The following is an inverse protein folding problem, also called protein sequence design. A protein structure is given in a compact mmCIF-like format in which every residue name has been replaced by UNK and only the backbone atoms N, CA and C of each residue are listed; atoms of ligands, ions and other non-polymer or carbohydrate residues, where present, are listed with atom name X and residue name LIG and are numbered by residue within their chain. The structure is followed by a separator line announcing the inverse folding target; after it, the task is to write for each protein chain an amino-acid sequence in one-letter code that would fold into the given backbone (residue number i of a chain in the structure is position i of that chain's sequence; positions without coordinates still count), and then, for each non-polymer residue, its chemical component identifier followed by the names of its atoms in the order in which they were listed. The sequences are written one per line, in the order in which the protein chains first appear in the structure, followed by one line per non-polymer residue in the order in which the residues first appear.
data_IF_035423553678
#
_entry.id   IF_035423553678
#
_cell.length_a   1.000
_cell.length_b   1.000
_cell.length_c   1.000
_cell.angle_alpha   90.00
_cell.angle_beta   90.00
_cell.angle_gamma   90.00
#
_symmetry.space_group_name_H-M   'P 1'
#
loop_
_entity.id
_entity.type
_entity.pdbx_description
1 polymer ?
#
# COMPACT_ATOMS: atom_id res chain seq x y z
N UNK A 1 19.70 5.95 -6.39
CA UNK A 1 18.79 4.70 -6.72
C UNK A 1 19.22 4.61 -8.52
N UNK A 2 19.64 3.93 -9.25
CA UNK A 2 20.21 4.23 -10.27
C UNK A 2 19.34 4.00 -11.78
N UNK A 3 18.13 4.84 -11.90
CA UNK A 3 17.00 5.37 -12.14
C UNK A 3 16.80 4.69 -13.87
N UNK A 4 17.48 3.94 -14.07
CA UNK A 4 16.74 2.97 -15.35
C UNK A 4 16.97 3.85 -16.21
N UNK A 5 16.29 4.92 -16.10
CA UNK A 5 15.74 5.75 -17.48
C UNK A 5 16.56 5.46 -18.61
N UNK A 6 15.45 5.21 -20.47
CA UNK A 6 16.37 5.15 -21.78
C UNK A 6 16.76 3.66 -21.42
N UNK A 7 17.11 2.56 -20.37
CA UNK A 7 17.51 1.71 -20.99
C UNK A 7 15.88 0.31 -21.08
N UNK A 8 16.58 -0.06 -21.86
CA UNK A 8 15.61 -1.78 -21.72
C UNK A 8 15.67 -2.43 -21.24
N UNK A 9 14.81 -2.71 -19.82
CA UNK A 9 14.44 -4.07 -19.20
C UNK A 9 15.13 -5.41 -20.48
N UNK A 10 16.43 -6.35 -20.32
CA UNK A 10 16.04 -7.30 -20.89
C UNK A 10 16.10 -8.71 -19.95
N UNK A 11 16.05 -8.51 -18.84
CA UNK A 11 15.19 -9.93 -18.38
C UNK A 11 14.07 -9.43 -18.10
N UNK A 12 13.08 -10.08 -18.62
CA UNK A 12 11.45 -9.87 -18.10
C UNK A 12 11.50 -11.17 -16.71
N UNK A 13 10.46 -11.49 -16.07
CA UNK A 13 10.05 -12.06 -15.26
C UNK A 13 9.40 -12.91 -16.17
N UNK A 14 9.00 -14.23 -15.53
CA UNK A 14 7.99 -15.01 -16.02
C UNK A 14 6.63 -14.51 -16.25
N UNK A 15 5.77 -15.19 -17.12
CA UNK A 15 4.10 -14.59 -17.37
C UNK A 15 3.38 -14.55 -15.90
N UNK A 16 3.46 -15.30 -14.73
CA UNK A 16 3.02 -15.29 -13.77
C UNK A 16 2.99 -13.78 -13.00
N UNK A 17 4.29 -13.42 -13.67
CA UNK A 17 4.62 -12.18 -12.57
C UNK A 17 4.33 -10.69 -13.66
N UNK A 18 3.09 -10.87 -14.59
CA UNK A 18 2.43 -9.83 -15.21
C UNK A 18 0.95 -9.99 -15.03
N UNK A 19 0.59 -11.21 -14.28
CA UNK A 19 -0.90 -11.76 -14.09
C UNK A 19 -1.28 -12.42 -15.04
N UNK A 20 -0.56 -12.68 -16.01
CA UNK A 20 -0.61 -13.74 -17.37
C UNK A 20 -0.89 -14.84 -16.60
N UNK A 21 -2.06 -16.05 -17.90
CA UNK A 21 -1.87 -17.28 -17.80
C UNK A 21 -0.99 -18.26 -18.56
N UNK A 22 -0.58 -17.43 -19.20
CA UNK A 22 0.51 -18.22 -20.42
C UNK A 22 1.17 -17.02 -20.95
N UNK A 23 2.07 -17.51 -21.83
CA UNK A 23 2.94 -16.71 -22.76
C UNK A 23 2.39 -16.13 -23.56
N UNK A 24 1.32 -16.22 -24.20
CA UNK A 24 0.51 -15.87 -25.14
C UNK A 24 -0.74 -14.67 -24.57
N UNK A 25 -0.95 -14.58 -23.20
CA UNK A 25 -1.48 -13.88 -22.61
C UNK A 25 -0.44 -12.31 -22.16
N UNK A 26 0.84 -13.32 -22.07
CA UNK A 26 1.92 -12.02 -22.02
C UNK A 26 2.35 -11.21 -22.84
N UNK A 27 2.38 -11.66 -23.57
CA UNK A 27 2.65 -10.98 -25.17
C UNK A 27 1.43 -10.17 -25.85
N UNK A 28 0.19 -10.56 -25.53
CA UNK A 28 -0.72 -9.78 -25.42
C UNK A 28 -0.94 -8.79 -24.88
N UNK A 29 -0.64 -8.88 -23.14
CA UNK A 29 -0.76 -7.60 -22.52
C UNK A 29 0.43 -6.45 -22.97
N UNK A 30 1.89 -6.74 -23.42
CA UNK A 30 3.01 -6.42 -23.77
C UNK A 30 2.89 -5.22 -25.20
N UNK A 31 1.60 -6.49 -25.71
CA UNK A 31 1.04 -5.01 -27.12
C UNK A 31 0.30 -4.48 -26.73
N UNK A 32 -0.86 -4.37 -25.75
CA UNK A 32 -1.45 -3.33 -24.97
C UNK A 32 -1.01 -2.03 -24.73
N UNK A 33 0.27 -2.58 -24.21
CA UNK A 33 0.94 -1.36 -23.28
C UNK A 33 1.30 -0.56 -24.77
N UNK A 34 1.82 -1.50 -25.51
CA UNK A 34 2.72 -1.19 -26.51
C UNK A 34 1.75 0.06 -27.60
N UNK A 35 0.73 -0.27 -28.01
CA UNK A 35 -0.22 0.27 -28.49
C UNK A 35 -0.56 2.11 -27.86
N UNK A 36 -0.48 1.81 -26.49
CA UNK A 36 -0.78 2.62 -25.43
C UNK A 36 0.29 3.75 -25.38
N UNK A 37 1.27 3.56 -26.25
CA UNK A 37 2.70 4.08 -25.86
C UNK A 37 3.56 4.39 -24.36
N UNK A 38 2.69 3.20 -23.72
CA UNK A 38 3.63 2.83 -22.43
C UNK A 38 4.86 2.23 -22.17
N UNK A 39 5.34 1.59 -23.36
CA UNK A 39 6.28 0.44 -23.88
C UNK A 39 6.77 0.82 -25.09
N UNK A 40 8.04 0.47 -25.49
CA UNK A 40 8.36 -0.12 -26.75
C UNK A 40 9.19 -1.73 -26.71
N UNK A 41 8.74 -2.57 -27.16
CA UNK A 41 9.01 -4.28 -27.15
C UNK A 41 9.10 -4.82 -28.47
N UNK A 42 10.26 -5.41 -28.55
CA UNK A 42 10.87 -6.00 -29.30
C UNK A 42 10.11 -7.81 -29.68
N UNK A 43 9.25 -8.15 -28.69
CA UNK A 43 8.58 -9.68 -28.82
C UNK A 43 7.83 -9.92 -29.34
N UNK A 44 8.28 -10.83 -30.03
CA UNK A 44 7.51 -11.62 -31.32
C UNK A 44 7.37 -12.97 -30.34
N UNK A 45 5.92 -13.53 -31.32
CA UNK A 45 5.15 -15.16 -30.60
C UNK A 45 5.96 -15.53 -32.21
N UNK A 46 7.02 -16.66 -31.51
CA UNK A 46 7.27 -17.72 -32.80
C UNK A 46 6.77 -18.98 -32.50
N UNK A 47 7.10 -20.08 -33.50
CA UNK A 47 6.10 -21.15 -33.79
C UNK A 47 6.69 -21.89 -32.32
N UNK A 48 5.17 -22.37 -32.22
CA UNK A 48 5.06 -23.07 -31.26
C UNK A 48 5.13 -22.90 -29.63
N UNK A 49 4.41 -21.11 -29.43
CA UNK A 49 4.57 -20.47 -28.50
C UNK A 49 5.41 -20.39 -27.29
N UNK A 50 7.01 -19.95 -28.21
CA UNK A 50 8.17 -19.81 -27.71
C UNK A 50 8.18 -18.04 -27.93
N UNK A 51 8.59 -17.02 -27.08
CA UNK A 51 8.42 -15.81 -27.31
C UNK A 51 9.90 -15.10 -27.37
N UNK A 52 10.15 -14.58 -28.28
CA UNK A 52 12.13 -14.01 -28.33
C UNK A 52 12.33 -12.77 -27.79
N UNK A 53 13.25 -12.48 -27.44
CA UNK A 53 13.76 -11.09 -27.32
C UNK A 53 14.61 -10.11 -28.03
N UNK A 54 14.32 -9.51 -28.41
CA UNK A 54 14.84 -9.13 -29.66
C UNK A 54 15.73 -7.65 -29.19
N UNK A 55 15.12 -7.05 -28.40
CA UNK A 55 15.54 -5.75 -27.40
C UNK A 55 15.12 -5.24 -26.35
N UNK A 56 14.58 -6.36 -25.03
CA UNK A 56 14.07 -6.04 -24.43
C UNK A 56 12.33 -5.18 -23.83
N UNK A 57 12.52 -4.61 -22.96
CA UNK A 57 11.30 -3.89 -23.33
C UNK A 57 11.76 -2.50 -22.30
N UNK A 58 11.74 -1.39 -23.33
CA UNK A 58 11.75 -0.43 -22.82
C UNK A 58 10.81 0.62 -22.31
N UNK A 59 10.60 0.88 -21.30
CA UNK A 59 9.51 2.34 -20.90
C UNK A 59 9.81 3.64 -21.40
N UNK A 60 8.95 3.83 -21.87
CA UNK A 60 8.90 5.25 -23.21
C UNK A 60 8.16 6.15 -22.06
N UNK A 61 8.13 7.72 -22.74
CA UNK A 61 8.08 8.43 -21.80
C UNK A 61 6.62 8.89 -20.89
N UNK A 62 5.55 8.31 -21.47
CA UNK A 62 4.00 8.19 -21.23
C UNK A 62 4.07 7.14 -20.11
N UNK A 63 4.92 5.90 -20.37
CA UNK A 63 4.87 4.96 -19.00
C UNK A 63 5.46 5.74 -18.03
N UNK A 64 7.01 6.59 -18.07
CA UNK A 64 7.29 6.74 -16.93
C UNK A 64 6.25 7.99 -16.54
N UNK A 65 5.36 8.78 -17.18
CA UNK A 65 4.62 9.52 -16.66
C UNK A 65 3.31 8.89 -15.91
N UNK A 66 3.09 7.58 -16.42
CA UNK A 66 1.92 6.97 -15.81
C UNK A 66 2.19 6.36 -14.66
N UNK A 67 3.88 5.70 -14.58
CA UNK A 67 4.27 5.15 -13.19
C UNK A 67 4.66 6.30 -12.08
N UNK A 68 4.59 7.87 -12.58
CA UNK A 68 4.92 8.32 -11.51
C UNK A 68 4.18 8.77 -11.17
N UNK A 69 2.81 8.86 -11.92
CA UNK A 69 1.52 9.19 -11.32
C UNK A 69 1.00 8.42 -10.47
N UNK A 70 1.35 6.97 -10.40
CA UNK A 70 0.66 5.62 -10.18
C UNK A 70 1.57 5.55 -8.60
N UNK A 71 2.60 6.21 -8.73
CA UNK A 71 3.96 6.17 -7.64
C UNK A 71 3.45 7.64 -6.87
N UNK A 72 2.95 8.88 -7.39
CA UNK A 72 2.44 10.17 -6.45
C UNK A 72 2.04 9.50 -5.02
N UNK A 73 2.24 10.23 -4.12
CA UNK A 73 1.73 10.17 -2.83
C UNK A 73 0.35 10.49 -3.01
N UNK A 74 -1.27 9.92 -2.70
CA UNK A 74 -2.21 10.53 -3.18
C UNK A 74 -2.50 11.44 -2.40
N UNK A 75 -2.65 12.76 -3.23
CA UNK A 75 -3.72 14.04 -2.42
C UNK A 75 -4.36 14.27 -1.82
N UNK A 76 -4.60 12.63 -1.36
CA UNK A 76 -5.51 12.75 -0.24
C UNK A 76 -4.81 13.29 1.22
N UNK A 77 -5.51 13.61 2.21
CA UNK A 77 -5.53 14.33 3.44
C UNK A 77 -6.09 12.86 4.66
N UNK A 78 -6.48 11.95 3.93
CA UNK A 78 -7.44 10.88 4.58
C UNK A 78 -5.79 10.20 5.48
N UNK A 79 -6.19 9.52 6.80
CA UNK A 79 -5.07 8.52 6.61
C UNK A 79 -6.02 7.62 7.62
N UNK A 80 -6.20 5.96 7.20
CA UNK A 80 -7.31 4.81 7.44
C UNK A 80 -6.38 4.84 8.74
N UNK A 81 -7.26 4.53 10.14
CA UNK A 81 -7.29 4.14 11.43
C UNK A 81 -7.71 2.33 11.64
N UNK A 82 -6.79 1.37 11.16
CA UNK A 82 -6.97 0.13 11.49
C UNK A 82 -7.16 0.20 12.99
N UNK A 83 -7.76 -0.47 13.75
CA UNK A 83 -8.22 -0.74 14.96
C UNK A 83 -9.23 -1.22 15.93
N UNK A 84 -8.93 -1.74 16.89
CA UNK A 84 -10.21 -2.51 17.85
C UNK A 84 -11.32 -1.30 17.92
N UNK A 85 -12.54 -1.66 17.85
CA UNK A 85 -13.46 -1.07 18.21
C UNK A 85 -14.26 -0.52 19.41
N UNK A 86 -13.16 -1.39 20.25
CA UNK A 86 -13.85 -1.35 22.11
C UNK A 86 -13.47 0.02 22.45
N UNK A 87 -14.67 0.36 23.34
CA UNK A 87 -15.04 1.56 23.69
C UNK A 87 -13.55 2.39 24.85
N UNK A 88 -12.71 1.53 25.09
CA UNK A 88 -11.66 1.44 25.68
C UNK A 88 -10.24 1.98 24.88
N UNK A 89 -10.39 2.01 23.75
CA UNK A 89 -9.68 2.53 22.96
C UNK A 89 -10.20 3.69 22.05
N UNK A 90 -11.21 4.38 22.70
CA UNK A 90 -11.73 5.58 21.63
C UNK A 90 -10.48 6.92 22.00
N UNK A 91 -9.74 6.49 23.50
CA UNK A 91 -9.21 7.60 23.79
C UNK A 91 -7.75 7.76 23.13
N UNK A 92 -7.18 6.36 22.74
CA UNK A 92 -6.14 6.18 22.01
C UNK A 92 -6.26 6.60 20.22
N UNK A 93 -7.44 6.52 20.03
CA UNK A 93 -8.38 6.76 18.75
C UNK A 93 -8.19 9.19 18.58
N UNK A 94 -8.89 8.86 19.78
CA UNK A 94 -8.80 10.29 19.87
C UNK A 94 -7.47 11.18 19.37
N UNK A 95 -6.36 10.31 20.34
CA UNK A 95 -4.74 10.82 20.34
C UNK A 95 -4.22 10.41 18.70
N UNK A 96 -4.48 9.85 17.87
CA UNK A 96 -4.31 8.98 16.61
C UNK A 96 -4.52 10.29 15.70
N UNK A 97 -6.07 10.63 16.02
CA UNK A 97 -6.45 11.69 15.16
C UNK A 97 -5.62 13.62 15.51
N UNK A 98 -5.56 13.65 16.55
CA UNK A 98 -4.60 14.34 16.89
C UNK A 98 -3.02 14.33 16.44
N UNK A 99 -2.54 13.46 16.25
CA UNK A 99 -1.12 13.31 15.64
C UNK A 99 -1.17 13.48 14.29
N UNK A 100 -2.50 13.25 13.98
CA UNK A 100 -2.62 13.30 12.54
C UNK A 100 -2.68 14.56 12.07
N UNK A 101 -3.45 15.43 13.08
CA UNK A 101 -3.79 16.78 12.53
C UNK A 101 -2.73 17.90 12.27
N UNK A 102 -1.82 17.24 13.61
CA UNK A 102 -0.51 18.56 13.39
C UNK A 102 0.39 18.34 12.17
N UNK A 103 -0.01 17.60 11.07
CA UNK A 103 0.45 17.65 9.70
C UNK A 103 -0.92 17.82 8.74
N UNK A 104 -1.40 18.11 8.69
CA UNK A 104 -2.97 18.26 8.07
C UNK A 104 -3.32 17.29 7.37
N UNK A 105 -3.16 16.19 7.99
CA UNK A 105 -4.11 14.77 7.84
C UNK A 105 -5.33 14.68 9.09
N UNK A 106 -6.36 13.59 7.83
CA UNK A 106 -7.27 13.35 8.58
C UNK A 106 -7.68 11.98 9.15
N UNK A 107 -7.41 11.44 10.38
CA UNK A 107 -7.41 10.11 11.00
C UNK A 107 -8.90 9.60 10.80
N UNK A 108 -9.06 8.48 9.91
CA UNK A 108 -10.40 7.99 9.29
C UNK A 108 -10.72 7.20 10.32
N UNK A 109 -11.06 6.46 10.78
CA UNK A 109 -12.16 4.79 11.00
C UNK A 109 -13.21 4.34 10.49
N UNK A 110 -13.31 3.44 10.09
CA UNK A 110 -14.73 2.65 9.32
C UNK A 110 -16.05 3.71 10.14
N UNK A 111 -16.38 3.36 11.22
CA UNK A 111 -17.14 3.30 11.83
C UNK A 111 -17.59 5.27 12.15
N UNK A 112 -16.97 5.97 11.73
CA UNK A 112 -17.46 7.30 11.34
C UNK A 112 -18.23 7.67 10.14
N UNK A 113 -18.66 6.97 9.59
CA UNK A 113 -18.61 6.46 8.15
C UNK A 113 -20.22 6.07 8.34
N UNK A 114 -21.47 6.66 7.99
CA UNK A 114 -22.58 5.83 7.90
C UNK A 114 -22.72 5.37 6.14
N UNK A 115 -23.12 4.00 6.21
CA UNK A 115 -23.18 3.86 4.79
C UNK A 115 -24.07 2.46 4.51
N UNK A 116 -24.92 2.43 3.34
CA UNK A 116 -25.92 1.14 2.99
C UNK A 116 -24.85 0.24 2.51
N UNK A 117 -23.78 -0.06 2.19
CA UNK A 117 -23.51 -1.25 1.52
C UNK A 117 -22.62 -2.15 2.55
N UNK A 118 -21.85 -3.10 2.11
CA UNK A 118 -21.01 -3.79 2.50
C UNK A 118 -20.11 -3.33 3.21
N UNK A 119 -19.78 -3.69 4.74
CA UNK A 119 -19.02 -2.65 5.34
C UNK A 119 -17.53 -2.93 4.59
N UNK A 120 -16.96 -4.45 4.12
CA UNK A 120 -16.04 -4.41 3.65
C UNK A 120 -15.61 -3.91 3.00
N UNK A 121 -16.28 -3.85 1.57
CA UNK A 121 -16.37 -2.90 0.11
C UNK A 121 -15.82 -1.72 0.97
N UNK A 122 -16.52 -0.75 1.35
CA UNK A 122 -16.14 0.40 1.57
C UNK A 122 -15.11 0.86 2.93
N UNK A 123 -14.01 -0.29 3.05
CA UNK A 123 -13.29 -0.70 4.04
C UNK A 123 -12.35 -0.45 3.11
N UNK A 124 -12.08 -0.87 1.71
CA UNK A 124 -11.32 -1.39 1.01
C UNK A 124 -11.30 -0.30 0.02
N UNK A 125 -12.39 0.48 -0.32
CA UNK A 125 -12.01 1.56 -0.82
C UNK A 125 -12.00 2.52 -0.38
N UNK A 126 -11.86 2.80 1.33
CA UNK A 126 -11.37 4.05 1.97
C UNK A 126 -9.82 3.45 2.29
N UNK A 127 -9.26 2.21 2.33
CA UNK A 127 -8.16 2.46 2.43
C UNK A 127 -7.48 2.81 0.92
N UNK A 128 -8.09 2.24 -0.25
CA UNK A 128 -7.46 2.96 -1.31
C UNK A 128 -7.23 4.24 -1.57
N UNK A 129 -8.13 4.92 -0.86
CA UNK A 129 -8.25 6.57 -1.10
C UNK A 129 -7.15 7.69 -0.05
N UNK A 130 -6.92 6.79 0.74
CA UNK A 130 -5.58 7.14 2.40
C UNK A 130 -4.17 7.00 1.66
N UNK A 131 -4.12 8.20 2.39
CA UNK A 131 -2.65 8.59 1.94
C UNK A 131 -1.78 8.06 2.72
N UNK A 132 -1.66 7.20 3.66
CA UNK A 132 -1.03 6.17 4.71
C UNK A 132 -2.17 5.25 5.58
N UNK A 133 -1.66 4.38 6.11
CA UNK A 133 -2.78 3.37 7.16
C UNK A 133 -2.14 3.50 8.44
N UNK A 134 -2.67 3.41 9.81
CA UNK A 134 -2.26 3.56 10.70
C UNK A 134 -2.50 1.75 11.38
N UNK A 135 -1.97 1.00 11.83
CA UNK A 135 -2.39 -0.05 12.11
C UNK A 135 -2.35 -0.10 13.75
N UNK A 136 -3.33 -0.45 14.31
CA UNK A 136 -3.21 -0.53 16.04
C UNK A 136 -3.69 -2.01 15.99
N UNK A 137 -2.78 -2.87 16.45
CA UNK A 137 -2.73 -4.15 16.43
C UNK A 137 -3.20 -4.82 17.88
N UNK A 138 -3.17 -3.87 19.09
CA UNK A 138 -4.05 -3.97 20.14
C UNK A 138 -5.32 -5.12 20.29
N UNK A 139 -5.52 -5.91 20.78
CA UNK A 139 -6.82 -6.55 20.97
C UNK A 139 -6.67 -7.93 19.90
N UNK A 140 -5.61 -8.22 19.10
CA UNK A 140 -5.19 -8.78 18.38
C UNK A 140 -6.32 -8.70 17.14
N UNK A 141 -6.35 -8.21 16.23
CA UNK A 141 -7.68 -8.31 15.73
C UNK A 141 -7.58 -8.62 14.43
N UNK A 142 -7.80 -10.01 14.00
CA UNK A 142 -7.84 -10.34 12.63
C UNK A 142 -8.37 -9.27 11.60
N UNK A 143 -8.88 -8.49 11.68
CA UNK A 143 -9.33 -7.56 10.90
C UNK A 143 -8.52 -6.24 10.37
N UNK A 144 -7.94 -6.17 11.62
CA UNK A 144 -6.58 -5.04 11.53
C UNK A 144 -5.60 -5.50 10.81
N UNK A 145 -5.27 -6.61 10.99
CA UNK A 145 -4.25 -7.64 10.22
C UNK A 145 -4.30 -7.42 8.82
N UNK A 146 -5.40 -8.11 8.11
CA UNK A 146 -5.93 -8.04 6.91
C UNK A 146 -6.14 -6.50 6.23
N UNK A 147 -6.33 -5.61 6.68
CA UNK A 147 -6.43 -4.68 6.53
C UNK A 147 -5.16 -3.84 6.26
N UNK A 148 -3.94 -4.12 6.74
CA UNK A 148 -3.04 -3.57 7.11
C UNK A 148 -2.13 -4.24 6.45
N UNK A 149 -2.48 -5.90 6.18
CA UNK A 149 -1.60 -6.28 4.61
C UNK A 149 -2.20 -5.84 3.58
N UNK A 150 -3.35 -5.54 3.37
CA UNK A 150 -4.00 -5.25 2.35
C UNK A 150 -3.31 -3.99 1.77
N UNK A 151 -3.11 -3.39 2.30
CA UNK A 151 -2.23 -1.68 2.30
C UNK A 151 -1.58 -1.99 1.71
N UNK A 152 -0.46 -2.82 2.98
CA UNK A 152 1.12 -2.93 2.50
C UNK A 152 1.18 -3.69 0.70
N UNK A 153 0.08 -4.26 0.23
CA UNK A 153 0.12 -4.61 -1.00
C UNK A 153 -0.62 -4.04 -2.22
N UNK A 154 -0.93 -2.92 -1.94
CA UNK A 154 -1.27 -1.85 -2.65
C UNK A 154 0.06 -0.37 -2.58
N UNK A 155 1.21 -0.57 -2.10
CA UNK A 155 2.11 -0.01 -1.91
C UNK A 155 2.07 1.61 -0.89
N UNK A 156 0.79 1.40 -0.05
CA UNK A 156 0.56 2.62 0.81
C UNK A 156 0.87 2.62 1.95
N UNK A 157 1.87 3.45 2.32
CA UNK A 157 2.94 3.26 3.84
C UNK A 157 1.96 2.64 4.98
N UNK A 158 2.38 1.76 5.76
CA UNK A 158 2.17 1.54 6.84
C UNK A 158 1.93 1.63 8.27
N UNK A 159 1.89 2.41 9.20
CA UNK A 159 2.62 2.79 10.19
C UNK A 159 1.92 1.78 11.58
N UNK A 160 3.15 0.58 12.25
CA UNK A 160 2.30 -0.51 13.15
C UNK A 160 2.16 0.39 14.45
N UNK A 161 1.32 0.10 15.18
CA UNK A 161 1.53 0.64 16.82
C UNK A 161 0.47 -0.38 17.64
N UNK A 162 0.89 -0.93 18.82
CA UNK A 162 0.55 -1.71 19.86
C UNK A 162 0.61 -1.15 20.92
N UNK A 163 -0.29 -1.59 21.56
CA UNK A 163 0.01 -1.58 23.36
C UNK A 163 0.86 -1.71 24.36
N UNK A 164 1.80 -1.89 25.05
CA UNK A 164 3.30 -2.29 25.29
C UNK A 164 2.35 -3.87 26.23
N UNK A 165 1.48 -3.79 26.70
CA UNK A 165 0.76 -5.01 27.60
C UNK A 165 0.57 -5.97 26.47
N UNK A 166 0.45 -5.97 24.84
CA UNK A 166 0.23 -6.51 24.06
C UNK A 166 0.76 -6.92 22.90
N UNK A 167 2.17 -6.10 23.09
CA UNK A 167 3.56 -6.34 22.21
C UNK A 167 3.83 -7.27 21.40
N UNK A 168 4.05 -8.04 23.13
CA UNK A 168 3.93 -9.93 23.11
C UNK A 168 3.34 -10.94 22.37
N UNK A 169 2.04 -10.43 22.53
CA UNK A 169 1.23 -11.41 21.28
C UNK A 169 1.54 -11.10 20.31
N UNK A 170 1.47 -10.23 19.40
CA UNK A 170 1.73 -9.55 18.09
C UNK A 170 1.88 -11.29 17.53
N UNK A 171 1.34 -10.58 16.04
CA UNK A 171 0.98 -12.12 15.78
C UNK A 171 2.78 -12.64 14.84
N UNK A 172 3.35 -13.10 14.53
CA UNK A 172 4.29 -13.55 14.42
C UNK A 172 4.97 -12.73 12.56
N UNK A 173 3.90 -12.87 11.97
CA UNK A 173 3.73 -12.82 10.93
C UNK A 173 4.01 -11.09 10.67
N UNK A 174 3.90 -10.51 11.58
CA UNK A 174 3.80 -8.64 11.94
C UNK A 174 4.68 -8.29 12.78
N UNK A 175 5.27 -9.13 13.55
CA UNK A 175 6.33 -8.71 14.97
C UNK A 175 7.44 -8.47 14.28
N UNK A 176 8.00 -8.46 13.07
CA UNK A 176 9.23 -7.93 12.73
C UNK A 176 9.37 -6.56 11.63
N UNK A 177 7.55 -5.88 11.78
CA UNK A 177 7.93 -4.50 11.22
C UNK A 177 7.80 -3.93 12.70
N UNK A 178 8.27 -2.61 12.72
CA UNK A 178 8.94 -1.32 13.38
C UNK A 178 7.39 -0.84 14.25
N UNK A 179 6.80 -2.04 15.18
CA UNK A 179 5.81 -1.60 16.10
C UNK A 179 6.05 -0.04 17.06
N UNK A 180 5.19 1.49 16.26
CA UNK A 180 5.28 1.96 17.62
C UNK A 180 4.61 1.31 18.99
N UNK A 181 5.64 0.79 19.92
CA UNK A 181 5.03 0.20 21.54
C UNK A 181 4.70 1.35 22.45
N UNK A 182 3.55 1.63 22.85
CA UNK A 182 2.97 3.05 23.96
C UNK A 182 2.50 2.43 25.14
N UNK A 183 2.39 3.03 26.15
CA UNK A 183 2.26 2.96 27.23
C UNK A 183 0.80 3.52 27.58
N UNK A 184 0.84 4.53 27.15
CA UNK A 184 -0.56 5.03 27.55
C UNK A 184 -1.11 6.14 26.40
N UNK A 185 -1.96 7.18 26.27
CA UNK A 185 -2.38 7.49 25.16
C UNK A 185 -1.45 8.60 24.54
N UNK A 186 -1.01 9.10 25.55
CA UNK A 186 -0.04 10.71 25.54
C UNK A 186 1.44 10.03 25.27
N UNK A 187 1.65 9.08 25.49
CA UNK A 187 2.91 8.14 24.81
C UNK A 187 2.88 8.48 22.86
N UNK A 188 1.35 7.43 23.14
CA UNK A 188 1.11 7.17 21.83
C UNK A 188 1.24 8.44 20.78
N UNK A 189 0.31 9.46 21.28
CA UNK A 189 0.14 10.64 20.29
C UNK A 189 1.74 11.29 20.08
N UNK A 190 2.51 11.25 20.94
CA UNK A 190 4.37 11.85 21.03
C UNK A 190 4.75 10.97 19.74
N UNK A 191 4.98 9.62 20.41
CA UNK A 191 5.56 8.85 19.48
C UNK A 191 4.72 8.75 18.16
N UNK A 192 3.31 8.51 17.70
CA UNK A 192 3.21 8.47 16.24
C UNK A 192 2.98 10.17 15.95
N UNK A 193 3.30 11.32 16.36
CA UNK A 193 3.41 12.35 15.65
C UNK A 193 4.75 12.54 15.09
N UNK A 194 6.07 11.86 16.03
CA UNK A 194 7.37 11.56 15.56
C UNK A 194 7.62 10.59 14.25
N UNK A 195 6.48 9.89 14.22
CA UNK A 195 6.80 9.03 12.88
C UNK A 195 6.15 9.06 12.22
N UNK A 196 4.96 9.62 12.00
CA UNK A 196 4.37 10.51 10.48
C UNK A 196 5.48 11.64 10.05
N UNK A 197 5.92 12.28 11.01
CA UNK A 197 7.24 13.13 10.47
C UNK A 197 8.36 12.99 10.23
N UNK A 198 8.75 11.56 10.56
CA UNK A 198 10.28 10.83 10.14
C UNK A 198 9.84 9.46 8.77
N UNK A 199 8.77 9.63 8.87
CA UNK A 199 8.22 8.45 7.76
C UNK A 199 7.57 8.31 6.49
N UNK A 200 6.27 9.66 6.79
CA UNK A 200 5.81 10.21 5.82
C UNK A 200 5.68 11.49 5.02
N UNK A 201 6.31 12.16 6.00
CA UNK A 201 6.87 13.47 5.22
C UNK A 201 7.99 14.10 4.71
#
# INVERSE_FOLDING_TARGET
MNSGYGKPISELGKYYDFFAKDESELVYILNVLKNKNLIDHGFKLGTGNHVYTGSGVLIEEKGWIEIEESEKPKNSKQVFVAMWFDPKMNAAFEEIQKACSEYDFIGFKISNKEHNKEISGEILYEIKRSHFLIADVTGQRNGVYFEAGYTMGLGIPVIWSCKVDEIEKVHFDTRQYNHIVWEDEKDLFEKLKNRIKGTIL
#
